data_IF_524087622204
#
_entry.id   IF_524087622204
#
_cell.length_a   1.000
_cell.length_b   1.000
_cell.length_c   1.000
_cell.angle_alpha   90.00
_cell.angle_beta   90.00
_cell.angle_gamma   90.00
#
_symmetry.space_group_name_H-M   'P 1'
#
loop_
_entity.id
_entity.type
_entity.pdbx_description
1 polymer ?
#
# COMPACT_ATOMS: atom_id res chain seq x y z
N UNK A 1 17.12 -6.28 -7.84
CA UNK A 1 16.98 -6.79 -9.22
C UNK A 1 16.47 -6.72 -10.14
N UNK A 2 14.87 -6.24 -9.41
CA UNK A 2 13.94 -5.83 -10.77
C UNK A 2 13.42 -4.41 -10.38
N UNK A 3 14.20 -3.97 -10.41
CA UNK A 3 13.81 -2.24 -10.28
C UNK A 3 13.63 -1.39 -11.75
N UNK A 4 14.05 -1.80 -12.63
CA UNK A 4 14.20 -1.81 -13.69
C UNK A 4 12.78 -2.32 -14.60
N UNK A 5 12.55 -3.92 -14.40
CA UNK A 5 11.38 -3.75 -14.59
C UNK A 5 9.95 -3.30 -13.96
N UNK A 6 10.20 -3.12 -12.70
CA UNK A 6 8.85 -2.64 -12.38
C UNK A 6 8.71 -0.86 -12.51
N UNK A 7 9.96 -0.21 -12.41
CA UNK A 7 9.92 1.19 -13.44
C UNK A 7 9.67 0.94 -14.96
N UNK A 8 9.54 0.11 -15.30
CA UNK A 8 8.23 0.23 -17.09
C UNK A 8 6.98 0.26 -16.52
N UNK A 9 6.31 -0.68 -15.17
CA UNK A 9 5.08 -0.69 -15.45
C UNK A 9 4.83 0.96 -14.01
N UNK A 10 5.64 1.46 -13.43
CA UNK A 10 5.62 2.03 -11.99
C UNK A 10 4.43 3.37 -13.25
N UNK A 11 4.21 3.98 -14.10
CA UNK A 11 3.08 5.01 -14.61
C UNK A 11 1.86 4.45 -14.46
N UNK A 12 1.68 3.32 -14.82
CA UNK A 12 0.05 2.29 -14.88
C UNK A 12 -0.16 2.07 -13.21
N UNK A 13 0.70 1.62 -12.38
CA UNK A 13 0.61 1.36 -11.24
C UNK A 13 0.01 2.49 -10.58
N UNK A 14 1.07 3.88 -11.24
CA UNK A 14 0.20 4.94 -10.24
C UNK A 14 -0.75 5.45 -10.36
N UNK A 15 -1.30 5.28 -11.53
CA UNK A 15 -2.75 5.58 -12.30
C UNK A 15 -4.16 4.76 -11.27
N UNK A 16 -3.51 3.14 -11.48
CA UNK A 16 -4.33 2.34 -10.95
C UNK A 16 -4.55 2.72 -9.63
N UNK A 17 -3.58 2.83 -8.81
CA UNK A 17 -3.52 3.06 -7.37
C UNK A 17 -4.63 4.89 -7.04
N UNK A 18 -4.42 5.43 -8.39
CA UNK A 18 -5.49 6.56 -7.61
C UNK A 18 -6.65 5.89 -8.21
N UNK A 19 -6.61 5.03 -8.84
CA UNK A 19 -8.67 4.75 -9.20
C UNK A 19 -8.83 3.67 -8.47
N UNK A 20 -8.16 2.92 -7.42
CA UNK A 20 -8.09 1.78 -6.42
C UNK A 20 -8.89 2.75 -5.39
N UNK A 21 -9.25 4.03 -4.96
CA UNK A 21 -10.07 4.59 -3.98
C UNK A 21 -11.36 4.12 -4.45
N UNK A 22 -11.80 3.95 -5.73
CA UNK A 22 -13.16 3.50 -6.03
C UNK A 22 -13.51 1.96 -6.08
N UNK A 23 -12.64 0.99 -6.75
CA UNK A 23 -12.63 -0.14 -6.93
C UNK A 23 -10.92 -0.82 -6.76
N UNK A 24 -11.24 -2.20 -6.33
CA UNK A 24 -10.02 -2.82 -6.53
C UNK A 24 -9.35 -2.98 -7.91
N UNK A 25 -8.14 -2.60 -7.94
CA UNK A 25 -7.73 -2.67 -9.81
C UNK A 25 -7.01 -3.49 -9.46
N UNK A 26 -6.28 -4.38 -10.99
CA UNK A 26 -5.58 -5.32 -11.41
C UNK A 26 -4.90 -4.45 -12.88
N UNK A 27 -3.66 -4.84 -12.50
CA UNK A 27 -2.66 -5.01 -13.19
C UNK A 27 -1.58 -6.43 -14.43
N UNK A 28 -2.57 -6.41 -15.36
CA UNK A 28 -1.65 -7.47 -16.09
C UNK A 28 -0.19 -7.36 -16.37
N UNK A 29 0.90 -7.80 -16.09
CA UNK A 29 1.95 -7.61 -16.61
C UNK A 29 3.02 -8.64 -17.14
N UNK A 30 3.95 -8.64 -17.90
CA UNK A 30 4.60 -9.62 -19.20
C UNK A 30 5.35 -10.14 -18.15
N UNK A 31 5.35 -11.51 -18.40
CA UNK A 31 6.46 -12.76 -17.69
C UNK A 31 7.70 -12.37 -18.26
N UNK A 32 8.04 -12.15 -19.74
CA UNK A 32 9.45 -12.35 -20.02
C UNK A 32 9.99 -10.94 -19.63
N UNK A 33 9.56 -10.00 -19.11
CA UNK A 33 9.83 -8.80 -18.71
C UNK A 33 10.50 -9.68 -16.94
N UNK A 34 9.79 -10.11 -16.50
CA UNK A 34 10.45 -10.49 -14.76
C UNK A 34 11.57 -11.66 -15.55
N UNK A 35 11.28 -12.56 -16.21
CA UNK A 35 12.14 -13.48 -16.40
C UNK A 35 13.89 -13.05 -16.59
N UNK A 36 13.57 -12.72 -17.82
CA UNK A 36 14.93 -11.58 -18.23
C UNK A 36 15.74 -11.19 -16.91
N UNK A 37 14.48 -10.36 -16.25
CA UNK A 37 15.75 -9.42 -14.98
C UNK A 37 15.85 -10.48 -14.01
N UNK A 38 15.73 -11.89 -13.96
CA UNK A 38 15.48 -12.76 -13.08
C UNK A 38 17.09 -14.17 -13.44
N UNK A 39 17.54 -13.39 -14.55
CA UNK A 39 18.50 -13.75 -15.20
C UNK A 39 18.39 -15.83 -15.06
N UNK A 40 17.26 -16.08 -15.60
CA UNK A 40 17.40 -17.42 -15.10
C UNK A 40 17.37 -18.24 -13.60
N UNK A 41 17.26 -17.36 -12.66
CA UNK A 41 17.15 -17.80 -11.23
C UNK A 41 15.43 -18.11 -11.18
N UNK A 42 15.61 -19.14 -10.25
CA UNK A 42 14.30 -19.26 -9.61
C UNK A 42 13.44 -18.84 -8.76
N UNK A 43 12.89 -17.79 -9.16
CA UNK A 43 12.17 -16.97 -8.21
C UNK A 43 10.29 -16.73 -7.85
N UNK A 44 10.20 -16.99 -6.46
CA UNK A 44 8.43 -17.10 -6.52
C UNK A 44 7.90 -15.63 -6.68
N UNK A 45 7.39 -15.15 -8.12
CA UNK A 45 6.60 -13.86 -8.19
C UNK A 45 5.46 -13.59 -7.34
N UNK A 46 5.14 -14.63 -6.87
CA UNK A 46 3.82 -14.05 -5.74
C UNK A 46 3.93 -13.65 -4.02
N UNK A 47 2.99 -12.69 -4.12
CA UNK A 47 3.38 -12.09 -2.55
C UNK A 47 1.76 -11.61 -2.17
N UNK A 48 1.15 -12.21 -0.97
CA UNK A 48 -0.02 -11.61 -0.73
C UNK A 48 0.23 -10.33 0.22
N UNK A 49 -1.01 -9.91 0.62
CA UNK A 49 -1.72 -8.34 1.40
C UNK A 49 -0.18 -7.81 2.02
N UNK A 50 0.25 -7.26 0.81
CA UNK A 50 1.44 -6.28 1.22
C UNK A 50 1.12 -4.39 1.41
N UNK A 51 0.94 -4.80 2.80
CA UNK A 51 0.29 -3.62 3.31
C UNK A 51 1.26 -2.12 3.48
N UNK A 52 1.23 -1.03 3.03
CA UNK A 52 1.33 0.23 2.92
C UNK A 52 0.38 1.33 3.61
N UNK A 53 0.96 1.61 4.95
CA UNK A 53 0.24 2.57 5.15
C UNK A 53 1.15 3.41 5.59
N UNK A 54 -0.02 4.73 5.44
CA UNK A 54 1.19 6.03 5.04
C UNK A 54 2.01 5.96 5.00
N UNK A 55 2.87 5.59 3.53
CA UNK A 55 3.92 5.13 2.98
C UNK A 55 4.76 4.29 3.53
N UNK A 56 4.08 3.73 4.77
CA UNK A 56 5.53 2.78 5.52
C UNK A 56 4.74 1.49 5.15
N UNK A 57 5.79 0.56 5.38
CA UNK A 57 4.91 -1.23 5.30
C UNK A 57 4.94 -1.24 6.29
N UNK A 58 3.49 -1.61 6.89
CA UNK A 58 3.15 -2.11 7.93
C UNK A 58 3.37 -3.57 8.18
N UNK A 59 3.21 -4.70 7.83
CA UNK A 59 3.92 -5.80 7.65
C UNK A 59 4.95 -6.82 7.05
N UNK A 60 6.18 -6.04 7.47
CA UNK A 60 7.75 -5.83 6.63
C UNK A 60 7.91 -7.60 6.91
N UNK A 61 7.86 -8.22 8.54
CA UNK A 61 8.07 -9.25 8.83
C UNK A 61 7.82 -10.63 8.21
N UNK A 62 6.45 -10.40 7.45
CA UNK A 62 5.75 -11.35 6.98
C UNK A 62 6.09 -11.58 5.61
N UNK A 63 6.64 -10.58 4.85
CA UNK A 63 6.42 -10.57 3.38
C UNK A 63 8.08 -11.08 3.06
N UNK A 64 7.55 -11.76 1.72
CA UNK A 64 8.91 -12.21 1.03
C UNK A 64 10.08 -11.30 0.26
N UNK A 65 11.07 -11.72 0.29
CA UNK A 65 12.19 -10.59 -0.34
C UNK A 65 11.38 -9.78 -1.32
N UNK A 66 10.79 -10.28 -2.81
CA UNK A 66 10.47 -9.95 -3.68
C UNK A 66 9.15 -8.72 -3.10
N UNK A 67 8.29 -9.47 -2.33
CA UNK A 67 7.50 -8.22 -2.13
C UNK A 67 7.62 -7.26 -1.65
N UNK A 68 9.01 -7.47 -0.63
CA UNK A 68 9.92 -6.11 0.30
C UNK A 68 11.10 -5.67 -1.39
N UNK A 69 11.52 -6.07 -1.85
CA UNK A 69 12.09 -5.25 -3.17
C UNK A 69 11.24 -4.47 -3.89
N UNK A 70 9.72 -4.65 -3.67
CA UNK A 70 8.55 -3.92 -4.55
C UNK A 70 8.52 -2.80 -4.11
N UNK A 71 8.17 -2.58 -2.59
CA UNK A 71 7.76 -1.89 -1.78
C UNK A 71 9.08 -1.02 -1.80
N UNK A 72 10.04 -1.46 -1.22
CA UNK A 72 11.21 -0.45 -1.72
C UNK A 72 11.47 0.60 -2.60
N UNK A 73 11.05 -0.26 -3.91
CA UNK A 73 10.97 0.33 -5.13
C UNK A 73 9.65 1.79 -4.95
N UNK A 74 8.78 1.23 -4.64
CA UNK A 74 7.63 2.43 -4.62
C UNK A 74 8.02 3.40 -3.69
N UNK A 75 8.59 3.04 -2.37
CA UNK A 75 9.36 4.33 -1.61
C UNK A 75 10.39 4.68 -1.87
N UNK A 76 10.84 4.33 -2.87
CA UNK A 76 12.43 5.46 -3.67
C UNK A 76 11.50 6.65 -4.40
N UNK A 77 10.51 6.30 -5.01
CA UNK A 77 9.39 7.34 -6.17
C UNK A 77 8.79 8.40 -4.97
N UNK A 78 9.12 9.46 -4.95
CA UNK A 78 8.42 10.39 -4.41
C UNK A 78 7.31 10.82 -4.53
N UNK A 79 6.82 10.80 -6.15
CA UNK A 79 5.61 10.74 -6.65
C UNK A 79 4.96 9.82 -5.69
N UNK A 80 5.07 8.76 -6.16
CA UNK A 80 4.32 6.88 -5.85
C UNK A 80 3.92 7.60 -3.93
N UNK A 81 4.90 7.68 -3.23
CA UNK A 81 5.17 8.27 -2.11
C UNK A 81 3.79 9.20 -1.92
N UNK A 82 4.17 10.08 -2.14
CA UNK A 82 2.97 11.37 -2.61
C UNK A 82 1.57 10.60 -2.39
N UNK A 83 1.45 9.64 -3.71
CA UNK A 83 -0.15 8.98 -3.19
C UNK A 83 -0.03 7.83 -2.25
N UNK A 84 0.74 7.10 -1.69
CA UNK A 84 0.57 6.44 -0.59
C UNK A 84 0.50 7.40 0.70
N UNK A 85 0.83 8.46 0.95
CA UNK A 85 0.58 9.16 2.21
C UNK A 85 -1.17 9.52 2.60
N UNK A 86 -1.11 9.22 3.57
CA UNK A 86 -2.56 9.30 4.30
C UNK A 86 -3.75 8.13 3.55
N UNK A 87 -2.78 7.04 3.63
CA UNK A 87 -3.87 5.75 2.78
C UNK A 87 -3.53 4.60 3.49
N UNK A 88 -4.30 3.69 3.58
CA UNK A 88 -4.00 2.19 3.57
C UNK A 88 -4.42 1.35 2.52
N UNK A 89 -3.17 1.09 1.48
CA UNK A 89 -2.94 0.40 0.88
C UNK A 89 -2.52 -0.95 0.72
N UNK A 90 -3.09 -2.02 -0.14
CA UNK A 90 -2.92 -3.49 -0.16
C UNK A 90 -2.08 -3.89 -1.69
N UNK A 91 -1.26 -4.45 -1.64
CA UNK A 91 -0.47 -4.79 -3.08
C UNK A 91 -0.60 -6.71 -2.92
N UNK A 92 -1.71 -7.68 -3.42
CA UNK A 92 -1.10 -8.78 -3.94
C UNK A 92 -0.60 -8.96 -5.41
N UNK A 93 -0.36 -10.46 -5.66
CA UNK A 93 0.58 -10.34 -6.79
C UNK A 93 0.87 -12.02 -7.08
N UNK A 94 -0.02 -12.46 -8.01
CA UNK A 94 -0.04 -14.03 -8.46
C UNK A 94 1.14 -14.62 -9.44
N UNK A 95 1.19 -15.58 -9.50
CA UNK A 95 2.55 -16.37 -10.45
C UNK A 95 1.83 -16.16 -11.84
N UNK A 96 0.66 -15.35 -12.05
CA UNK A 96 0.45 -15.35 -13.54
C UNK A 96 0.56 -14.06 -13.84
N UNK A 97 1.91 -13.19 -12.87
CA UNK A 97 1.93 -11.67 -13.12
C UNK A 97 0.86 -10.60 -13.27
N UNK A 98 -0.01 -11.05 -12.15
CA UNK A 98 -1.45 -10.03 -11.82
C UNK A 98 -1.21 -9.29 -10.61
N UNK A 99 -0.78 -8.22 -10.53
CA UNK A 99 -0.63 -7.51 -9.58
C UNK A 99 -2.08 -6.48 -8.96
N UNK A 100 -2.71 -6.93 -7.99
CA UNK A 100 -4.15 -6.51 -7.29
C UNK A 100 -3.43 -5.21 -6.69
N UNK A 101 -4.51 -4.02 -6.72
CA UNK A 101 -4.20 -3.15 -5.56
C UNK A 101 -5.70 -2.40 -4.91
N UNK A 102 -5.49 -2.78 -3.99
CA UNK A 102 -6.69 -2.46 -3.00
C UNK A 102 -6.58 -1.39 -2.02
N UNK A 103 -7.61 -0.07 -2.14
CA UNK A 103 -7.04 0.76 -0.97
C UNK A 103 -8.31 0.39 -0.20
N UNK A 104 -7.84 0.51 1.11
CA UNK A 104 -8.75 0.34 2.23
C UNK A 104 -9.39 1.34 2.80
N UNK A 105 -10.94 1.72 2.50
CA UNK A 105 -11.02 2.62 3.44
C UNK A 105 -10.75 3.22 4.89
N UNK A 106 -9.73 3.82 5.21
CA UNK A 106 -9.81 4.45 6.85
C UNK A 106 -10.75 4.94 7.33
N UNK A 107 -11.72 4.43 8.23
CA UNK A 107 -12.93 5.33 8.88
C UNK A 107 -11.78 6.01 9.76
N UNK A 108 -12.21 7.56 9.83
CA UNK A 108 -11.47 8.35 10.22
C UNK A 108 -12.30 8.34 11.81
N UNK A 109 -11.20 7.71 12.89
CA UNK A 109 -11.88 7.49 14.23
C UNK A 109 -11.79 8.97 14.23
N UNK A 110 -13.16 9.69 14.84
CA UNK A 110 -13.46 11.08 14.86
C UNK A 110 -13.04 10.78 15.98
N UNK A 111 -11.56 11.39 16.81
CA UNK A 111 -11.20 11.60 18.19
C UNK A 111 -12.56 12.64 18.42
N UNK A 112 -13.26 12.44 19.35
CA UNK A 112 -14.25 13.14 20.04
C UNK A 112 -13.65 13.74 21.55
N UNK A 113 -13.54 15.18 21.10
CA UNK A 113 -13.02 15.71 22.00
C UNK A 113 -13.95 15.87 23.09
N UNK A 114 -14.10 15.25 23.94
CA UNK A 114 -14.51 15.45 25.35
C UNK A 114 -14.24 16.70 25.93
N UNK A 115 -14.84 18.13 25.76
CA UNK A 115 -14.38 18.97 26.62
C UNK A 115 -15.66 18.83 27.39
N UNK A 116 -15.62 18.77 28.26
CA UNK A 116 -16.54 18.50 29.65
C UNK A 116 -16.08 19.97 30.78
N UNK A 117 -16.30 21.09 30.12
CA UNK A 117 -16.39 22.22 31.27
C UNK A 117 -17.80 22.11 31.75
N UNK A 118 -17.55 21.91 32.73
CA UNK A 118 -18.88 22.45 34.01
C UNK A 118 -18.37 23.08 35.05
N UNK A 119 -18.12 24.01 35.29
CA UNK A 119 -17.69 24.95 36.48
C UNK A 119 -19.09 24.91 36.89
N UNK A 120 -18.82 24.73 38.24
CA UNK A 120 -19.81 25.38 39.68
C UNK A 120 -21.51 25.84 39.22
N UNK A 121 -21.87 24.83 40.45
CA UNK A 121 -23.39 25.36 41.05
C UNK A 121 -23.34 25.14 42.31
N UNK A 122 -22.67 25.96 43.40
CA UNK A 122 -22.95 25.61 45.11
C UNK A 122 -24.69 25.95 45.16
N UNK A 123 -25.82 25.38 46.21
CA UNK A 123 -26.12 26.27 46.89
C UNK A 123 -27.07 25.10 47.16
N UNK A 124 -27.11 24.81 48.92
CA UNK A 124 -27.81 23.84 49.68
C UNK A 124 -29.53 23.99 49.62
N UNK A 125 -30.28 23.82 50.49
CA UNK A 125 -30.13 23.10 52.06
C UNK A 125 -31.23 21.94 51.99
N UNK A 126 -30.91 21.00 52.63
CA UNK A 126 -31.93 21.00 53.77
C UNK A 126 -31.70 20.67 55.48
#
# INVERSE_FOLDING_TARGET
MFTQTWRKYLPVIQILLKRSAQSEQLLQMNHTDFERAAAGRKIRYSFNNLELVNARMNNQSKQPPFAKEFAAFLLEDENMKRFLMDKHVEFSMTNAFSLSIKQHLQVAVQEVDEAITATDNADAPE
#
